data_IF_498080718443
#
_entry.id   IF_498080718443
#
_cell.length_a   1.000
_cell.length_b   1.000
_cell.length_c   1.000
_cell.angle_alpha   90.00
_cell.angle_beta   90.00
_cell.angle_gamma   90.00
#
_symmetry.space_group_name_H-M   'P 1'
#
loop_
_entity.id
_entity.type
_entity.pdbx_description
1 polymer ?
#
# COMPACT_ATOMS: atom_id res chain seq x y z
N UNK A 1 48.96 -2.94 -58.02
CA UNK A 1 48.09 -2.80 -56.76
C UNK A 1 48.39 -3.37 -55.68
N UNK A 2 49.08 -2.17 -54.40
CA UNK A 2 49.85 -2.66 -53.47
C UNK A 2 48.84 -2.88 -51.88
N UNK A 3 48.56 -4.42 -51.65
CA UNK A 3 47.95 -4.60 -50.18
C UNK A 3 48.05 -4.26 -49.21
N UNK A 4 47.58 -2.85 -48.23
CA UNK A 4 47.57 -2.40 -46.97
C UNK A 4 47.27 -4.34 -46.39
N UNK A 5 48.44 -4.24 -45.48
CA UNK A 5 48.58 -5.35 -44.03
C UNK A 5 47.50 -5.01 -43.46
N UNK A 6 45.64 -5.25 -43.26
CA UNK A 6 45.04 -5.40 -42.34
C UNK A 6 46.10 -5.95 -40.76
N UNK A 7 45.84 -4.82 -39.86
CA UNK A 7 46.32 -4.90 -38.38
C UNK A 7 45.46 -5.45 -37.16
N UNK A 8 44.48 -7.19 -37.65
CA UNK A 8 43.48 -7.61 -36.98
C UNK A 8 43.93 -7.46 -35.04
N UNK A 9 45.00 -7.53 -35.02
CA UNK A 9 45.53 -7.44 -33.60
C UNK A 9 45.28 -6.41 -32.78
N UNK A 10 45.12 -5.34 -33.36
CA UNK A 10 44.48 -4.07 -32.53
C UNK A 10 43.05 -4.25 -32.21
N UNK A 11 42.32 -4.80 -33.52
CA UNK A 11 40.80 -4.51 -33.02
C UNK A 11 40.57 -5.68 -32.04
N UNK A 12 41.06 -7.08 -31.77
CA UNK A 12 41.08 -7.80 -31.08
C UNK A 12 41.59 -6.85 -28.94
N UNK A 13 42.71 -6.02 -29.23
CA UNK A 13 42.53 -5.27 -28.11
C UNK A 13 41.82 -4.43 -27.65
N UNK A 14 40.83 -3.75 -28.46
CA UNK A 14 39.60 -2.78 -28.33
C UNK A 14 38.77 -3.79 -27.64
N UNK A 15 38.33 -5.00 -27.85
CA UNK A 15 37.17 -5.99 -27.42
C UNK A 15 37.50 -6.35 -26.06
N UNK A 16 38.95 -6.49 -25.22
CA UNK A 16 38.86 -6.98 -24.49
C UNK A 16 39.38 -6.16 -23.14
N UNK A 17 38.61 -4.92 -23.44
CA UNK A 17 38.07 -3.63 -22.48
C UNK A 17 36.54 -3.32 -22.19
N UNK A 18 35.90 -4.48 -22.96
CA UNK A 18 34.46 -4.24 -22.93
C UNK A 18 33.72 -5.05 -22.18
N UNK A 19 34.58 -5.36 -21.03
CA UNK A 19 34.29 -6.72 -20.15
C UNK A 19 33.73 -5.64 -18.82
N UNK A 20 32.22 -5.43 -19.23
CA UNK A 20 31.02 -4.89 -18.17
C UNK A 20 30.15 -5.91 -17.93
N UNK A 21 30.68 -7.03 -17.26
CA UNK A 21 29.76 -7.63 -16.12
C UNK A 21 30.27 -7.99 -15.19
N UNK A 22 30.43 -6.91 -14.44
CA UNK A 22 30.84 -6.95 -12.30
C UNK A 22 29.04 -7.49 -12.35
N UNK A 23 29.31 -8.54 -11.45
CA UNK A 23 28.10 -8.82 -10.34
C UNK A 23 27.57 -7.38 -9.54
N UNK A 24 26.70 -6.37 -10.54
CA UNK A 24 25.97 -5.24 -9.92
C UNK A 24 24.94 -6.03 -9.04
N UNK A 25 24.97 -5.90 -7.62
CA UNK A 25 23.90 -5.97 -6.64
C UNK A 25 22.85 -5.58 -6.89
N UNK A 26 21.91 -6.81 -6.74
CA UNK A 26 20.64 -6.42 -7.51
C UNK A 26 20.02 -5.04 -6.65
N UNK A 27 19.65 -4.12 -7.31
CA UNK A 27 18.85 -2.70 -7.10
C UNK A 27 18.12 -3.73 -5.75
N UNK A 28 17.62 -3.06 -4.42
CA UNK A 28 16.57 -3.59 -3.55
C UNK A 28 15.39 -3.36 -4.39
N UNK A 29 14.73 -4.83 -3.78
CA UNK A 29 13.02 -4.48 -5.22
C UNK A 29 12.31 -3.25 -4.29
N UNK A 30 11.91 -2.33 -5.34
CA UNK A 30 11.08 -1.46 -4.78
C UNK A 30 9.94 -2.20 -3.99
N UNK A 31 9.72 -0.95 -2.59
CA UNK A 31 8.55 -1.52 -1.90
C UNK A 31 7.36 -1.16 -2.46
N UNK A 32 6.39 -1.97 -2.38
CA UNK A 32 4.88 -1.73 -3.49
C UNK A 32 4.00 -1.04 -1.82
N UNK A 33 3.94 -0.18 -1.87
CA UNK A 33 2.55 0.65 -0.84
C UNK A 33 1.78 -0.53 -1.62
N UNK A 34 0.93 -1.50 -0.51
CA UNK A 34 -0.41 -1.51 -1.32
C UNK A 34 -1.48 -0.66 -0.65
N UNK A 35 -2.27 -0.13 -1.22
CA UNK A 35 -3.34 0.98 -1.01
C UNK A 35 -4.60 -0.22 -0.85
N UNK A 36 -4.62 -0.81 0.53
CA UNK A 36 -5.49 -2.09 1.26
C UNK A 36 -6.36 -0.92 1.73
N UNK A 37 -8.23 -1.44 1.55
CA UNK A 37 -9.15 -0.82 2.36
C UNK A 37 -8.66 -1.37 3.82
N UNK A 38 -9.33 -0.30 4.94
CA UNK A 38 -9.26 -0.82 6.54
C UNK A 38 -10.24 -1.95 6.68
N UNK A 39 -9.86 -2.79 7.68
CA UNK A 39 -10.92 -3.66 8.25
C UNK A 39 -11.97 -3.21 9.13
N UNK A 40 -13.11 -3.95 8.95
CA UNK A 40 -13.90 -3.29 9.95
C UNK A 40 -13.81 -3.52 11.17
N UNK A 41 -13.62 -2.36 12.36
CA UNK A 41 -13.42 -2.76 13.69
C UNK A 41 -14.91 -2.55 14.20
N UNK A 42 -14.82 -3.38 15.33
CA UNK A 42 -16.05 -3.88 16.06
C UNK A 42 -16.66 -2.15 16.55
N UNK A 43 -18.34 -2.05 16.32
CA UNK A 43 -18.68 -1.01 17.26
C UNK A 43 -18.79 -0.91 19.04
N UNK A 44 -17.76 -0.17 18.88
CA UNK A 44 -18.00 0.24 20.99
C UNK A 44 -19.47 1.26 21.07
N UNK A 45 -19.63 0.95 21.90
CA UNK A 45 -21.02 1.46 22.76
C UNK A 45 -20.52 2.17 24.03
N UNK A 46 -20.62 3.29 24.84
CA UNK A 46 -20.35 4.22 25.61
C UNK A 46 -20.96 3.45 26.70
N UNK A 47 -20.12 3.01 27.71
CA UNK A 47 -20.94 2.72 29.04
C UNK A 47 -22.06 3.04 29.44
N UNK A 48 -23.26 2.68 29.76
CA UNK A 48 -24.21 3.96 30.48
C UNK A 48 -24.24 3.55 31.83
N UNK A 49 -24.23 4.51 32.81
CA UNK A 49 -24.87 4.60 34.18
C UNK A 49 -26.05 5.54 34.61
N UNK A 50 -27.46 4.57 34.32
CA UNK A 50 -29.03 5.24 34.89
C UNK A 50 -29.05 5.27 35.67
N UNK A 51 -29.95 6.47 36.62
CA UNK A 51 -30.07 6.45 37.79
C UNK A 51 -31.45 6.87 37.74
N UNK A 52 -31.74 7.48 36.84
CA UNK A 52 -32.99 8.18 36.39
C UNK A 52 -33.62 8.13 35.01
N UNK A 53 -34.79 8.35 34.58
CA UNK A 53 -35.43 8.60 33.40
C UNK A 53 -34.36 9.88 32.85
N UNK A 54 -34.17 10.76 32.93
CA UNK A 54 -33.09 11.99 32.31
C UNK A 54 -32.36 11.16 31.87
N UNK A 55 -30.73 10.38 33.12
CA UNK A 55 -30.13 9.57 32.29
C UNK A 55 -30.73 8.39 31.25
N UNK A 56 -31.26 8.01 31.24
CA UNK A 56 -31.97 7.10 30.21
C UNK A 56 -32.14 7.32 29.00
N UNK A 57 -32.71 8.75 28.88
CA UNK A 57 -33.08 9.57 27.79
C UNK A 57 -31.03 10.00 26.96
N UNK A 58 -30.55 10.41 27.96
CA UNK A 58 -29.45 10.98 27.41
C UNK A 58 -28.35 9.81 26.99
N UNK A 59 -28.50 8.64 27.88
CA UNK A 59 -27.90 7.22 27.64
C UNK A 59 -28.15 6.91 25.96
N UNK A 60 -29.71 7.00 25.96
CA UNK A 60 -30.24 6.81 24.68
C UNK A 60 -29.84 7.47 23.54
N UNK A 61 -29.54 8.57 23.78
CA UNK A 61 -29.27 9.44 22.44
C UNK A 61 -27.46 9.56 22.31
N UNK A 62 -26.90 8.88 23.24
CA UNK A 62 -25.40 8.58 22.97
C UNK A 62 -25.18 7.83 22.33
N UNK A 63 -26.16 6.39 22.66
CA UNK A 63 -25.96 5.18 22.03
C UNK A 63 -26.40 5.35 20.86
N UNK A 64 -27.13 6.11 20.48
CA UNK A 64 -28.02 6.24 19.05
C UNK A 64 -26.52 6.93 18.43
N UNK A 65 -26.51 8.33 19.02
CA UNK A 65 -24.74 8.51 18.30
C UNK A 65 -23.90 7.91 17.67
N UNK A 66 -23.48 6.66 18.73
CA UNK A 66 -22.51 5.74 18.81
C UNK A 66 -22.92 5.04 17.64
N UNK A 67 -23.62 4.78 17.39
CA UNK A 67 -24.33 3.68 16.11
C UNK A 67 -23.98 4.40 14.77
N UNK A 68 -24.72 5.71 14.62
CA UNK A 68 -24.18 6.45 13.39
C UNK A 68 -22.98 6.63 13.08
N UNK A 69 -22.19 6.61 14.06
CA UNK A 69 -20.62 6.97 13.91
C UNK A 69 -20.65 5.70 13.66
N UNK A 70 -20.27 4.37 14.06
CA UNK A 70 -19.76 3.55 13.55
C UNK A 70 -20.30 3.18 12.32
N UNK A 71 -21.83 3.21 11.63
CA UNK A 71 -22.23 2.72 10.89
C UNK A 71 -21.65 3.83 9.52
N UNK A 72 -21.34 4.65 9.80
CA UNK A 72 -21.10 5.72 8.60
C UNK A 72 -19.84 5.14 8.26
N UNK A 73 -18.57 4.27 9.76
CA UNK A 73 -17.09 4.09 9.01
C UNK A 73 -17.18 2.73 8.53
N UNK A 74 -17.92 2.12 8.98
CA UNK A 74 -18.46 0.91 8.15
C UNK A 74 -18.67 1.11 6.41
N UNK A 75 -19.98 1.85 6.37
CA UNK A 75 -20.69 2.00 5.08
C UNK A 75 -18.94 2.66 4.28
N UNK A 76 -18.21 3.51 4.92
CA UNK A 76 -16.94 4.14 4.37
C UNK A 76 -16.11 2.98 3.73
N UNK A 77 -15.93 1.67 4.78
CA UNK A 77 -15.25 0.88 4.37
C UNK A 77 -15.82 -0.36 3.25
N UNK A 78 -17.09 -0.46 3.22
CA UNK A 78 -17.82 -1.34 2.32
C UNK A 78 -17.74 -0.62 1.19
N UNK A 79 -17.65 0.74 0.89
CA UNK A 79 -17.68 1.69 -0.28
C UNK A 79 -16.36 1.46 -0.93
N UNK A 80 -15.21 1.52 -0.27
CA UNK A 80 -13.71 1.01 -0.75
C UNK A 80 -13.69 -0.03 -0.97
N UNK A 81 -14.06 -1.55 -0.46
CA UNK A 81 -14.03 -2.88 -0.75
C UNK A 81 -14.70 -2.85 -2.01
N UNK A 82 -16.06 -2.59 -2.27
CA UNK A 82 -16.58 -2.46 -3.75
C UNK A 82 -16.24 -1.32 -4.96
N UNK A 83 -15.29 -0.78 -4.38
CA UNK A 83 -13.82 -0.25 -5.89
C UNK A 83 -13.17 -0.97 -5.71
N UNK A 84 -13.07 -1.96 -4.76
CA UNK A 84 -10.97 -2.87 -4.80
C UNK A 84 -11.72 -3.96 -5.63
N UNK A 85 -12.77 -4.09 -5.87
CA UNK A 85 -13.28 -5.81 -6.11
C UNK A 85 -13.36 -5.53 -7.84
N UNK A 86 -13.76 -4.35 -8.09
CA UNK A 86 -13.85 -3.86 -9.64
C UNK A 86 -12.58 -3.94 -10.21
#
# INVERSE_FOLDING_TARGET
>A
MKTSKCAPGLLLLSLSLLQGCGTTQPLPAPRLTVNSCPRVQPCQLPAARVRSNGDMNMALDRAEGAWAECAAVVDMIAACQAKADQ
#
